data_IF_017244863917
#
_entry.id   IF_017244863917
#
_cell.length_a   1.000
_cell.length_b   1.000
_cell.length_c   1.000
_cell.angle_alpha   90.00
_cell.angle_beta   90.00
_cell.angle_gamma   90.00
#
_symmetry.space_group_name_H-M   'P 1'
#
loop_
_entity.id
_entity.type
_entity.pdbx_description
1 polymer ?
#
# COMPACT_ATOMS: atom_id res chain seq x y z
N UNK A 1 65.53 -44.66 -3.90
CA UNK A 1 65.24 -43.64 -4.52
C UNK A 1 63.62 -43.73 -4.42
N UNK A 2 63.37 -43.45 -2.85
CA UNK A 2 62.05 -43.29 -2.66
C UNK A 2 61.35 -41.82 -2.95
N UNK A 3 60.07 -41.77 -3.41
CA UNK A 3 59.83 -40.37 -4.30
C UNK A 3 58.60 -39.95 -3.18
N UNK A 4 58.53 -38.98 -2.24
CA UNK A 4 57.71 -38.38 -1.25
C UNK A 4 56.54 -37.70 -2.46
N UNK A 5 55.89 -38.21 -1.85
CA UNK A 5 54.15 -37.65 -3.12
C UNK A 5 53.81 -36.63 -1.81
N UNK A 6 53.90 -35.41 -1.70
CA UNK A 6 53.42 -34.23 -0.79
C UNK A 6 51.76 -33.90 -1.71
N UNK A 7 50.57 -34.10 -0.61
CA UNK A 7 49.51 -33.56 -0.85
C UNK A 7 49.33 -32.05 -0.88
N UNK A 8 48.88 -31.25 -1.71
CA UNK A 8 49.00 -30.10 -2.23
C UNK A 8 46.97 -30.09 -1.14
N UNK A 9 46.90 -29.17 -0.26
CA UNK A 9 45.69 -28.93 0.78
C UNK A 9 44.90 -27.81 -0.39
N UNK A 10 44.63 -27.57 -1.45
CA UNK A 10 43.48 -27.09 -1.81
C UNK A 10 42.65 -26.14 -0.75
N UNK A 11 42.77 -25.15 0.11
CA UNK A 11 41.65 -24.60 0.93
C UNK A 11 41.05 -23.54 0.56
N UNK A 12 39.48 -23.88 0.27
CA UNK A 12 38.27 -23.73 -0.51
C UNK A 12 37.90 -22.26 0.67
N UNK A 13 38.53 -21.06 0.48
CA UNK A 13 37.95 -20.42 1.30
C UNK A 13 36.32 -19.95 0.61
N UNK A 14 35.30 -20.13 1.80
CA UNK A 14 34.06 -20.09 1.44
C UNK A 14 33.98 -18.56 1.79
N UNK A 15 33.89 -17.74 0.50
CA UNK A 15 33.29 -16.33 0.59
C UNK A 15 31.91 -16.18 0.93
N UNK A 16 31.30 -16.17 2.30
CA UNK A 16 29.74 -16.57 2.67
C UNK A 16 29.39 -15.19 2.38
N UNK A 17 29.08 -14.50 0.87
CA UNK A 17 28.32 -13.13 1.34
C UNK A 17 27.26 -13.05 2.07
N UNK A 18 27.60 -12.42 3.23
CA UNK A 18 26.89 -12.18 4.30
C UNK A 18 25.80 -11.05 3.25
N UNK A 19 24.45 -11.39 3.48
CA UNK A 19 23.42 -10.48 3.13
C UNK A 19 23.46 -9.04 4.08
N UNK A 20 23.23 -8.20 3.57
CA UNK A 20 23.54 -6.46 4.53
C UNK A 20 22.31 -6.78 5.49
N UNK A 21 22.59 -6.99 6.61
CA UNK A 21 21.16 -6.95 7.85
C UNK A 21 20.83 -5.83 7.57
N UNK A 22 19.56 -5.70 7.79
CA UNK A 22 18.26 -4.77 7.93
C UNK A 22 18.22 -4.73 8.67
N UNK A 23 18.88 -2.97 9.68
CA UNK A 23 18.70 -2.68 10.84
C UNK A 23 17.59 -2.50 10.96
N UNK A 24 16.77 -2.98 11.55
CA UNK A 24 15.49 -2.85 12.07
C UNK A 24 16.14 -1.36 12.89
N UNK A 25 15.39 -0.45 12.96
CA UNK A 25 15.54 0.88 14.07
C UNK A 25 14.00 0.50 15.38
N UNK A 26 14.52 -0.21 16.28
CA UNK A 26 13.11 0.07 17.11
C UNK A 26 13.24 1.16 18.07
N UNK A 27 12.67 1.96 17.78
CA UNK A 27 12.26 3.17 18.69
C UNK A 27 11.80 2.62 20.14
N UNK A 28 12.18 2.98 21.34
CA UNK A 28 11.82 2.71 22.43
C UNK A 28 10.78 3.45 22.61
N UNK A 29 9.14 2.84 22.74
CA UNK A 29 8.04 3.79 23.20
C UNK A 29 8.18 4.21 24.81
N UNK A 30 7.82 5.42 24.81
CA UNK A 30 7.46 6.28 26.20
C UNK A 30 6.18 4.88 26.48
N UNK A 31 6.29 5.14 28.34
CA UNK A 31 5.50 4.57 28.83
C UNK A 31 3.84 4.70 28.78
N UNK A 32 3.56 6.03 28.67
CA UNK A 32 2.35 6.51 28.38
C UNK A 32 1.75 6.95 27.22
N UNK A 33 2.33 6.38 26.51
CA UNK A 33 1.06 6.18 24.74
C UNK A 33 1.39 5.18 24.30
N UNK A 34 0.05 4.95 23.21
CA UNK A 34 -0.01 3.60 22.34
C UNK A 34 1.14 3.85 21.48
N UNK A 35 2.44 3.01 22.11
CA UNK A 35 3.66 2.80 21.47
C UNK A 35 4.09 1.52 20.53
N UNK A 36 4.76 1.78 19.64
CA UNK A 36 4.42 0.75 18.81
C UNK A 36 6.41 0.96 18.02
N UNK A 37 6.21 -0.37 17.04
CA UNK A 37 7.55 -0.06 16.09
C UNK A 37 7.13 -0.03 14.72
N UNK A 38 7.81 0.71 13.91
CA UNK A 38 7.51 0.38 12.65
C UNK A 38 8.33 0.04 11.65
N UNK A 39 7.94 -0.83 10.76
CA UNK A 39 9.00 -1.15 9.76
C UNK A 39 9.10 -0.59 8.21
N UNK A 40 10.10 -0.50 7.62
CA UNK A 40 10.05 0.59 5.83
C UNK A 40 10.15 -0.60 4.99
N UNK A 41 10.65 -2.15 5.66
CA UNK A 41 10.82 -3.32 4.39
C UNK A 41 10.26 -4.55 4.98
N UNK A 42 9.04 -5.07 4.76
CA UNK A 42 8.76 -6.08 5.35
C UNK A 42 8.18 -6.82 4.52
N UNK A 43 6.58 -7.95 4.68
CA UNK A 43 6.16 -8.49 4.03
C UNK A 43 4.71 -7.63 3.44
N UNK A 44 4.47 -6.99 4.74
CA UNK A 44 2.74 -6.28 4.47
C UNK A 44 3.56 -4.65 2.95
N UNK A 45 4.05 -4.22 3.00
CA UNK A 45 4.63 -3.13 2.49
C UNK A 45 5.14 -3.83 1.05
N UNK A 46 5.33 -5.00 0.82
CA UNK A 46 5.39 -6.01 -0.19
C UNK A 46 4.18 -6.43 -0.19
N UNK A 47 3.41 -6.45 0.11
CA UNK A 47 1.66 -6.96 -0.29
C UNK A 47 0.82 -5.68 -0.72
N UNK A 48 1.31 -4.30 0.08
CA UNK A 48 0.49 -2.63 -0.40
C UNK A 48 1.56 -2.79 -1.88
N UNK A 49 2.73 -2.71 -1.69
CA UNK A 49 3.08 -2.40 -2.83
C UNK A 49 2.51 -3.30 -4.29
N UNK A 50 2.19 -4.43 -3.95
CA UNK A 50 1.84 -5.18 -5.14
C UNK A 50 0.32 -5.18 -5.48
N UNK A 51 -0.11 -4.63 -4.50
CA UNK A 51 -1.49 -4.14 -4.50
C UNK A 51 -1.65 -2.88 -5.30
N UNK A 52 -0.56 -1.96 -5.20
CA UNK A 52 -0.52 -0.57 -5.98
C UNK A 52 -0.12 -1.07 -7.25
N UNK A 53 0.67 -1.99 -7.79
CA UNK A 53 1.23 -2.17 -8.89
C UNK A 53 -0.12 -3.17 -9.38
N UNK A 54 -0.59 -3.63 -9.32
CA UNK A 54 -2.17 -4.38 -9.70
C UNK A 54 -3.06 -3.39 -9.94
N UNK A 55 -3.35 -2.22 -9.34
CA UNK A 55 -3.94 -1.27 -9.70
C UNK A 55 -3.78 -0.81 -10.98
N UNK A 56 -2.54 -0.45 -10.69
CA UNK A 56 -1.95 0.47 -12.27
C UNK A 56 -2.17 0.05 -12.89
N UNK A 57 -2.16 -1.82 -13.21
CA UNK A 57 -2.22 -2.68 -14.63
C UNK A 57 -3.84 -2.72 -14.75
N UNK A 58 -4.59 -1.93 -14.01
CA UNK A 58 -6.03 -2.23 -14.19
C UNK A 58 -6.40 -4.05 -13.66
N UNK A 59 -5.78 -4.46 -12.74
CA UNK A 59 -5.55 -5.71 -13.14
C UNK A 59 -6.47 -6.32 -11.25
N UNK A 60 -7.02 -6.67 -10.89
CA UNK A 60 -7.30 -7.14 -9.55
C UNK A 60 -7.66 -8.00 -8.73
N UNK A 61 -6.09 -8.93 -9.40
CA UNK A 61 -5.60 -9.92 -9.06
C UNK A 61 -4.75 -9.91 -7.31
N UNK A 62 -4.48 -8.84 -7.40
CA UNK A 62 -3.65 -8.51 -5.93
C UNK A 62 -4.91 -8.33 -4.78
N UNK A 63 -6.01 -7.92 -5.44
CA UNK A 63 -7.09 -7.29 -4.46
C UNK A 63 -7.84 -8.28 -4.11
N UNK A 64 -7.96 -9.84 -4.69
CA UNK A 64 -9.18 -10.93 -4.61
C UNK A 64 -7.59 -11.26 -3.61
N UNK A 65 -6.39 -11.52 -3.77
CA UNK A 65 -5.52 -12.01 -2.87
C UNK A 65 -5.91 -11.26 -1.64
N UNK A 66 -5.42 -9.99 -1.49
CA UNK A 66 -5.05 -9.64 -0.29
C UNK A 66 -6.00 -9.03 0.71
N UNK A 67 -7.23 -8.46 0.04
CA UNK A 67 -8.43 -7.78 0.51
C UNK A 67 -9.22 -8.83 1.20
N UNK A 68 -9.61 -9.02 2.09
CA UNK A 68 -10.63 -9.54 2.83
C UNK A 68 -12.05 -9.55 2.14
N UNK A 69 -13.19 -10.42 2.36
CA UNK A 69 -14.56 -10.27 1.46
C UNK A 69 -15.12 -8.83 2.22
N UNK A 70 -15.20 -9.44 3.62
CA UNK A 70 -15.92 -8.15 4.03
C UNK A 70 -15.01 -6.93 4.57
N UNK A 71 -13.96 -6.34 3.49
CA UNK A 71 -13.12 -5.32 3.25
C UNK A 71 -14.25 -4.00 4.18
N UNK A 72 -13.89 -2.93 4.78
CA UNK A 72 -14.26 -1.92 5.46
C UNK A 72 -13.58 -0.57 4.63
N UNK A 73 -14.00 -0.33 3.48
CA UNK A 73 -13.19 0.82 2.66
C UNK A 73 -13.46 2.03 3.85
N UNK A 74 -13.16 3.61 3.50
CA UNK A 74 -13.32 4.12 4.37
C UNK A 74 -12.93 5.38 3.65
N UNK A 75 -13.27 6.29 3.02
CA UNK A 75 -13.11 7.77 2.22
C UNK A 75 -13.08 9.02 3.38
N UNK A 76 -11.96 9.49 3.32
CA UNK A 76 -11.76 10.34 4.48
C UNK A 76 -11.70 12.09 3.81
N UNK A 77 -12.61 12.53 3.40
CA UNK A 77 -12.66 14.12 2.98
C UNK A 77 -14.30 14.04 3.20
N UNK A 78 -14.17 15.87 2.65
CA UNK A 78 -15.26 16.83 3.35
C UNK A 78 -16.49 16.51 3.20
N UNK A 79 -17.05 16.05 4.34
CA UNK A 79 -18.68 15.51 4.52
C UNK A 79 -18.70 14.22 4.29
N UNK A 80 -17.63 13.56 4.13
CA UNK A 80 -18.69 12.00 4.29
C UNK A 80 -18.57 11.30 5.79
N UNK A 81 -19.52 11.81 6.27
CA UNK A 81 -19.60 11.84 7.79
C UNK A 81 -21.43 11.51 7.98
N UNK A 82 -21.56 10.58 8.91
CA UNK A 82 -22.78 10.10 8.97
C UNK A 82 -23.75 10.74 9.99
N UNK A 83 -24.74 10.59 10.23
CA UNK A 83 -25.38 11.79 11.44
C UNK A 83 -24.79 11.90 12.45
N UNK A 84 -23.88 10.70 12.73
CA UNK A 84 -23.24 11.08 14.43
C UNK A 84 -21.76 11.48 14.03
N UNK A 85 -21.70 12.06 12.96
CA UNK A 85 -20.45 12.94 13.15
C UNK A 85 -19.23 11.64 12.31
N UNK A 86 -19.40 10.22 12.01
CA UNK A 86 -18.33 9.47 12.35
C UNK A 86 -18.06 9.33 10.83
N UNK A 87 -17.00 8.97 10.28
CA UNK A 87 -16.88 8.74 8.84
C UNK A 87 -17.44 7.63 8.49
N UNK A 88 -18.14 7.56 7.05
CA UNK A 88 -18.72 6.57 6.00
C UNK A 88 -18.20 5.30 5.90
N UNK A 89 -18.41 4.40 6.40
CA UNK A 89 -17.83 3.02 5.48
C UNK A 89 -18.53 2.81 4.21
N UNK A 90 -17.87 2.83 3.11
CA UNK A 90 -18.61 2.55 1.84
C UNK A 90 -18.99 0.82 2.19
N UNK A 91 -20.36 0.57 1.55
CA UNK A 91 -21.22 -0.46 1.22
C UNK A 91 -20.44 -1.26 0.66
N UNK A 92 -20.77 -2.72 0.64
CA UNK A 92 -20.21 -3.74 -0.43
C UNK A 92 -18.89 -4.60 -0.16
N UNK A 93 -17.94 -3.86 0.78
CA UNK A 93 -16.68 -4.78 0.89
C UNK A 93 -15.88 -5.24 -0.30
N UNK A 94 -15.04 -5.92 -0.12
CA UNK A 94 -13.77 -6.05 -1.57
C UNK A 94 -14.47 -5.97 -2.89
N UNK A 95 -15.73 -6.26 -2.83
CA UNK A 95 -15.92 -6.77 -4.67
C UNK A 95 -16.54 -4.79 -5.53
N UNK A 96 -17.26 -4.09 -4.31
CA UNK A 96 -17.65 -2.46 -4.28
C UNK A 96 -16.43 -1.84 -4.50
N UNK A 97 -15.13 -2.43 -3.60
CA UNK A 97 -13.70 -1.34 -3.92
C UNK A 97 -13.12 -1.35 -5.29
N UNK A 98 -12.80 -3.00 -5.64
CA UNK A 98 -12.41 -3.45 -6.84
C UNK A 98 -13.61 -2.84 -8.17
N UNK A 99 -14.62 -2.72 -7.66
CA UNK A 99 -15.55 -1.85 -9.07
C UNK A 99 -14.99 -0.50 -9.01
N UNK A 100 -15.22 -0.14 -7.89
CA UNK A 100 -14.55 1.65 -7.79
C UNK A 100 -13.15 2.33 -8.09
N UNK A 101 -12.19 0.95 -8.03
CA UNK A 101 -10.61 1.35 -8.78
C UNK A 101 -11.05 1.23 -10.44
N UNK A 102 -11.83 0.24 -10.59
CA UNK A 102 -12.10 -0.37 -12.53
C UNK A 102 -12.91 1.20 -12.74
N UNK A 103 -13.81 1.86 -12.23
CA UNK A 103 -14.74 2.96 -12.58
C UNK A 103 -13.45 4.05 -12.70
N UNK A 104 -12.58 4.03 -11.74
CA UNK A 104 -11.56 5.47 -11.84
C UNK A 104 -10.63 4.92 -13.27
N UNK A 105 -10.23 3.17 -13.36
CA UNK A 105 -10.07 3.72 -14.35
C UNK A 105 -10.47 3.71 -15.86
N UNK A 106 -12.01 3.78 -16.10
CA UNK A 106 -13.00 4.17 -17.15
C UNK A 106 -12.85 6.14 -17.11
N UNK A 107 -12.28 6.80 -16.15
CA UNK A 107 -12.60 7.85 -16.21
C UNK A 107 -11.14 8.87 -15.96
N UNK A 108 -9.71 7.67 -16.56
CA UNK A 108 -8.85 8.59 -16.10
C UNK A 108 -8.09 7.37 -16.93
N UNK A 109 -6.93 8.35 -17.62
CA UNK A 109 -5.91 7.51 -18.65
C UNK A 109 -4.37 7.81 -17.57
N UNK A 110 -3.32 7.44 -18.05
CA UNK A 110 -1.85 7.85 -17.89
C UNK A 110 -1.86 7.44 -16.20
N UNK A 111 -2.91 6.65 -15.43
CA UNK A 111 -2.58 6.53 -13.90
C UNK A 111 -1.14 6.13 -13.52
N UNK A 112 -0.56 6.74 -12.32
CA UNK A 112 0.46 6.44 -11.81
C UNK A 112 0.13 7.08 -10.26
N UNK A 113 1.28 6.04 -9.53
CA UNK A 113 1.26 6.57 -7.89
C UNK A 113 3.05 6.61 -7.89
N UNK A 114 3.26 7.41 -6.97
CA UNK A 114 4.42 7.60 -6.44
C UNK A 114 4.83 6.07 -5.11
N UNK A 115 5.99 5.41 -5.51
CA UNK A 115 6.93 4.51 -4.50
C UNK A 115 8.15 4.40 -4.37
N UNK A 116 8.24 5.78 -3.52
CA UNK A 116 9.74 6.75 -3.15
C UNK A 116 10.06 5.81 -2.02
N UNK A 117 11.52 5.74 -1.76
CA UNK A 117 11.74 5.01 -0.47
C UNK A 117 11.24 5.79 0.74
N UNK A 118 10.65 4.73 1.63
CA UNK A 118 9.49 5.96 2.90
C UNK A 118 8.02 6.09 2.76
N UNK A 119 7.65 5.67 1.29
CA UNK A 119 6.21 5.85 1.24
C UNK A 119 5.20 4.88 2.04
N UNK A 120 6.18 3.82 2.15
CA UNK A 120 5.12 2.49 3.00
C UNK A 120 6.05 2.34 3.79
N UNK A 121 4.96 2.17 4.81
CA UNK A 121 5.82 1.61 6.74
C UNK A 121 4.70 0.50 6.74
N UNK A 122 5.07 0.00 7.88
CA UNK A 122 4.10 -0.88 8.67
C UNK A 122 4.29 -0.79 9.57
N UNK A 123 3.20 -0.57 10.58
CA UNK A 123 3.43 0.10 12.27
C UNK A 123 2.54 -1.39 12.55
N UNK A 124 3.32 -1.25 13.61
CA UNK A 124 2.91 -2.63 14.76
C UNK A 124 3.07 -2.29 15.95
N UNK A 125 1.49 -1.83 16.56
CA UNK A 125 1.28 -1.25 17.54
C UNK A 125 1.40 -2.31 19.15
N UNK A 126 1.37 -1.95 20.36
CA UNK A 126 1.92 -2.55 21.37
C UNK A 126 0.70 -3.78 21.66
N UNK A 127 -0.37 -3.48 21.41
CA UNK A 127 -1.54 -4.06 21.56
C UNK A 127 -1.69 -5.15 20.34
N UNK A 128 -0.90 -5.31 19.29
CA UNK A 128 -0.49 -6.48 18.40
C UNK A 128 -0.99 -6.26 16.99
N UNK A 129 -2.09 -4.83 16.93
CA UNK A 129 -2.68 -4.34 15.78
C UNK A 129 -1.62 -3.91 14.47
N UNK A 130 -1.35 -4.27 13.69
CA UNK A 130 -0.69 -4.28 12.67
C UNK A 130 -1.68 -3.47 11.36
N UNK A 131 -0.76 -2.52 10.86
CA UNK A 131 -1.02 -1.20 9.97
C UNK A 131 -0.18 -0.97 8.86
N UNK A 132 -0.30 -1.02 7.42
CA UNK A 132 0.94 -0.22 6.49
C UNK A 132 0.36 1.01 6.41
N UNK A 133 0.76 2.10 6.16
CA UNK A 133 0.36 3.83 5.52
C UNK A 133 1.43 3.83 4.33
N UNK A 134 0.75 4.11 3.34
CA UNK A 134 1.29 5.07 2.18
C UNK A 134 0.79 6.21 2.18
N UNK A 135 2.25 6.73 1.86
CA UNK A 135 1.77 8.33 1.78
C UNK A 135 2.42 8.58 0.27
N UNK A 136 1.63 8.91 -0.91
CA UNK A 136 2.47 9.47 -2.07
C UNK A 136 1.36 10.35 -2.46
N UNK A 137 2.04 10.08 -3.89
CA UNK A 137 1.23 10.85 -5.32
C UNK A 137 0.62 10.08 -5.98
N UNK A 138 -1.01 10.51 -6.31
CA UNK A 138 -1.49 9.59 -7.25
C UNK A 138 -1.38 11.06 -8.79
N UNK A 139 -1.56 10.03 -10.01
CA UNK A 139 -1.75 10.92 -10.85
C UNK A 139 -2.23 10.25 -12.08
N UNK A 140 -3.11 11.22 -13.02
CA UNK A 140 -4.22 10.89 -13.91
C UNK A 140 -4.61 11.69 -15.07
N UNK A 141 -4.82 11.77 -16.05
CA UNK A 141 -5.34 12.34 -16.93
C UNK A 141 -6.80 12.18 -17.31
N UNK A 142 -7.74 13.16 -17.16
CA UNK A 142 -9.66 12.66 -17.10
C UNK A 142 -8.79 13.13 -18.45
N UNK A 143 -10.34 11.37 -19.08
CA UNK A 143 -10.37 11.58 -20.39
C UNK A 143 -11.95 12.34 -20.80
N UNK A 144 -12.47 13.02 -20.20
CA UNK A 144 -13.23 13.63 -20.34
C UNK A 144 -13.08 15.32 -20.16
N UNK A 145 -12.47 15.63 -19.27
CA UNK A 145 -11.95 16.56 -19.19
C UNK A 145 -10.81 17.16 -19.78
N UNK A 146 -10.06 16.02 -20.39
CA UNK A 146 -8.25 16.33 -20.62
C UNK A 146 -7.64 16.86 -19.86
N UNK A 147 -7.85 17.17 -18.75
CA UNK A 147 -7.19 17.73 -17.53
C UNK A 147 -6.09 16.98 -17.09
N UNK A 148 -4.53 16.97 -16.47
CA UNK A 148 -3.65 16.30 -15.80
C UNK A 148 -4.04 16.71 -14.53
N UNK A 149 -4.28 15.62 -13.53
CA UNK A 149 -4.21 15.10 -11.81
C UNK A 149 -3.19 14.86 -11.20
N UNK A 150 -2.96 15.64 -10.56
CA UNK A 150 -1.94 15.19 -9.03
C UNK A 150 -2.69 15.36 -7.60
N UNK A 151 -2.95 13.78 -7.13
CA UNK A 151 -3.54 14.01 -5.92
C UNK A 151 -2.81 12.98 -5.15
N UNK A 152 -2.43 14.16 -3.55
CA UNK A 152 -2.12 13.78 -2.77
C UNK A 152 -2.87 12.44 -2.05
N UNK A 153 -2.52 11.49 -1.81
CA UNK A 153 -3.04 10.35 -1.21
C UNK A 153 -2.49 9.66 -0.41
N UNK A 154 -3.13 9.46 1.24
CA UNK A 154 -2.92 8.66 1.88
C UNK A 154 -3.56 7.65 2.13
N UNK A 155 -3.20 6.80 2.46
CA UNK A 155 -3.86 5.09 2.96
C UNK A 155 -3.18 4.37 4.46
N UNK A 156 -3.82 4.23 5.03
CA UNK A 156 -3.76 2.70 6.27
C UNK A 156 -4.91 1.97 5.91
N UNK A 157 -3.95 0.61 5.78
CA UNK A 157 -4.46 -0.72 5.07
C UNK A 157 -4.34 -1.61 6.98
N UNK A 158 -6.00 -1.62 7.21
CA UNK A 158 -5.25 -2.62 8.26
C UNK A 158 -5.62 -4.06 8.03
N UNK A 159 -4.21 -4.72 8.95
CA UNK A 159 -4.43 -6.36 8.92
C UNK A 159 -5.00 -7.22 9.61
N UNK A 160 -5.93 -8.34 9.58
CA UNK A 160 -5.68 -9.57 10.45
C UNK A 160 -5.23 -10.72 9.69
N UNK A 161 -4.32 -11.18 10.73
CA UNK A 161 -3.40 -12.56 9.62
C UNK A 161 -2.68 -11.93 8.24
N UNK A 162 -2.89 -12.50 6.99
CA UNK A 162 -2.80 -11.96 5.86
C UNK A 162 -3.81 -11.14 4.96
N UNK A 163 -4.25 -10.72 5.49
CA UNK A 163 -5.98 -10.28 5.47
C UNK A 163 -5.56 -8.63 5.58
N UNK A 164 -6.16 -7.79 4.25
CA UNK A 164 -6.44 -6.57 4.64
C UNK A 164 -8.36 -6.19 4.68
N UNK A 165 -8.12 -6.28 6.10
CA UNK A 165 -9.46 -6.00 6.87
C UNK A 165 -10.46 -4.47 6.65
N UNK A 166 -9.58 -3.35 6.72
CA UNK A 166 -9.95 -2.29 6.75
C UNK A 166 -9.04 -1.65 5.88
N UNK A 167 -9.17 -0.36 4.79
CA UNK A 167 -8.34 0.56 3.92
C UNK A 167 -9.21 1.83 4.71
N UNK A 168 -8.51 2.72 5.32
CA UNK A 168 -8.56 4.25 4.98
C UNK A 168 -7.62 4.98 4.40
N UNK A 169 -8.58 5.89 3.24
CA UNK A 169 -8.12 6.97 1.87
C UNK A 169 -8.32 8.21 2.67
N UNK A 170 -6.94 8.84 2.83
CA UNK A 170 -7.36 10.45 2.76
C UNK A 170 -7.24 10.97 1.77
N UNK A 171 -7.84 11.64 0.57
CA UNK A 171 -7.56 12.52 -0.76
C UNK A 171 -8.74 13.40 -1.39
N UNK A 172 -7.95 14.29 -2.01
CA UNK A 172 -9.20 15.38 -2.89
C UNK A 172 -10.22 14.30 -3.54
N UNK A 173 -11.72 14.38 -3.63
CA UNK A 173 -12.39 14.12 -4.67
C UNK A 173 -12.89 15.06 -5.96
N UNK A 174 -12.28 16.17 -5.57
CA UNK A 174 -12.76 17.15 -6.57
C UNK A 174 -12.47 16.79 -7.95
N UNK A 175 -11.05 16.58 -8.29
CA UNK A 175 -11.20 15.93 -9.71
C UNK A 175 -12.05 15.31 -10.08
N UNK A 176 -11.90 13.58 -9.55
CA UNK A 176 -12.92 12.46 -9.72
C UNK A 176 -14.06 13.04 -9.90
N UNK A 177 -14.86 13.99 -8.99
CA UNK A 177 -16.19 14.77 -9.35
C UNK A 177 -16.13 15.40 -10.43
N UNK A 178 -15.00 16.44 -10.94
CA UNK A 178 -15.06 16.76 -12.02
C UNK A 178 -15.13 15.97 -13.37
N UNK A 179 -14.49 15.21 -13.30
CA UNK A 179 -14.53 14.35 -14.55
C UNK A 179 -15.87 13.42 -14.59
N UNK A 180 -16.23 12.90 -13.65
CA UNK A 180 -17.62 12.00 -13.72
C UNK A 180 -18.83 13.61 -14.27
N UNK A 181 -18.62 14.62 -13.68
CA UNK A 181 -19.56 15.45 -14.12
C UNK A 181 -19.51 15.93 -15.59
N UNK A 182 -18.45 16.33 -16.22
CA UNK A 182 -17.88 16.24 -17.91
C UNK A 182 -18.38 14.73 -18.47
N UNK A 183 -18.20 13.58 -17.86
CA UNK A 183 -18.22 12.45 -18.48
C UNK A 183 -20.47 12.35 -18.28
N UNK A 184 -20.76 13.72 -17.78
CA UNK A 184 -22.60 13.31 -18.16
C UNK A 184 -22.95 14.32 -19.37
N UNK A 185 -21.98 15.33 -19.99
CA UNK A 185 -22.40 16.15 -20.95
C UNK A 185 -21.88 15.68 -21.84
N UNK A 186 -21.48 14.97 -22.54
CA UNK A 186 -20.89 14.18 -24.07
C UNK A 186 -21.86 13.13 -24.26
#
# INVERSE_FOLDING_TARGET
MKKLFLPLIVMVTMLACQAPETKTTVVAASEDIEGGTYVSLDEKTAKVKQLIESYLKNDSTAAHEIYADTLKAIDGFANNVDSLNRVKVSPGGRAAFIANDRFTHTMFSDISMSLNKGDLKTFIGNNGQVATGYWGLWTGKGKYTNQETKVPLHMILWWEGDKVVTIYRIFDPATLTAEVAASQTK
#
